data_IF_099700443244
#
_entry.id   IF_099700443244
#
_cell.length_a   1.000
_cell.length_b   1.000
_cell.length_c   1.000
_cell.angle_alpha   90.00
_cell.angle_beta   90.00
_cell.angle_gamma   90.00
#
_symmetry.space_group_name_H-M   'P 1'
#
loop_
_entity.id
_entity.type
_entity.pdbx_description
1 polymer ?
#
# COMPACT_ATOMS: atom_id res chain seq x y z
N UNK A 1 39.06 -6.02 -40.25
CA UNK A 1 40.51 -6.57 -40.23
C UNK A 1 40.75 -7.98 -40.34
N UNK A 2 40.00 -8.79 -39.64
CA UNK A 2 39.84 -10.32 -40.50
C UNK A 2 39.59 -10.51 -41.51
N UNK A 3 38.36 -9.73 -42.26
CA UNK A 3 37.91 -9.57 -43.88
C UNK A 3 38.88 -8.81 -44.30
N UNK A 4 39.67 -7.66 -44.11
CA UNK A 4 40.80 -7.11 -45.00
C UNK A 4 41.77 -7.91 -45.33
N UNK A 5 42.84 -8.58 -43.86
CA UNK A 5 43.61 -9.72 -44.05
C UNK A 5 43.05 -10.52 -45.05
N UNK A 6 41.91 -10.96 -45.11
CA UNK A 6 41.28 -12.53 -45.85
C UNK A 6 41.57 -12.01 -47.51
N UNK A 7 41.05 -10.77 -47.62
CA UNK A 7 41.27 -9.83 -49.29
C UNK A 7 42.45 -10.12 -49.41
N UNK A 8 43.36 -9.76 -48.63
CA UNK A 8 44.44 -9.36 -49.24
C UNK A 8 45.52 -10.56 -49.24
N UNK A 9 45.49 -11.54 -48.70
CA UNK A 9 46.16 -12.87 -48.73
C UNK A 9 45.58 -13.43 -50.21
N UNK A 10 44.36 -13.26 -50.32
CA UNK A 10 43.59 -13.58 -51.75
C UNK A 10 44.45 -13.01 -52.87
N UNK A 11 44.64 -11.66 -52.68
CA UNK A 11 45.37 -10.94 -53.73
C UNK A 11 46.82 -10.85 -53.88
N UNK A 12 47.02 -12.35 -52.59
CA UNK A 12 49.24 -12.03 -53.29
C UNK A 12 48.92 -13.35 -53.78
N UNK A 13 48.15 -14.15 -53.16
CA UNK A 13 47.79 -15.61 -53.51
C UNK A 13 47.46 -15.56 -55.39
N UNK A 14 46.97 -14.75 -56.10
CA UNK A 14 46.53 -14.27 -57.24
C UNK A 14 47.30 -13.88 -57.90
N UNK A 15 48.56 -12.61 -57.54
CA UNK A 15 49.43 -11.91 -57.90
C UNK A 15 50.51 -13.19 -58.11
N UNK A 16 51.04 -14.19 -57.38
CA UNK A 16 52.09 -14.75 -57.02
C UNK A 16 51.82 -16.36 -58.42
N UNK A 17 50.08 -16.28 -58.51
CA UNK A 17 50.40 -17.08 -59.95
C UNK A 17 50.09 -17.01 -61.10
N UNK A 18 49.96 -15.55 -60.89
CA UNK A 18 50.38 -14.78 -62.30
C UNK A 18 51.60 -14.41 -62.48
N UNK A 19 52.97 -14.89 -62.34
CA UNK A 19 54.37 -14.49 -62.27
C UNK A 19 54.51 -12.91 -62.58
N UNK A 20 53.80 -12.24 -61.45
CA UNK A 20 53.93 -10.57 -60.92
C UNK A 20 55.26 -10.29 -61.01
N UNK A 21 55.54 -9.03 -60.85
CA UNK A 21 57.28 -8.64 -60.76
C UNK A 21 57.53 -7.98 -59.68
N UNK A 22 58.89 -8.57 -58.99
CA UNK A 22 59.37 -9.24 -58.22
C UNK A 22 59.30 -7.97 -56.85
N UNK A 23 59.41 -6.78 -57.47
CA UNK A 23 59.41 -5.94 -56.56
C UNK A 23 57.55 -5.93 -55.92
N UNK A 24 56.66 -5.61 -57.35
CA UNK A 24 55.65 -5.49 -56.48
C UNK A 24 54.45 -6.53 -55.52
N UNK A 25 55.96 -7.78 -55.65
CA UNK A 25 55.11 -9.02 -55.05
C UNK A 25 55.46 -8.53 -53.52
N UNK A 26 57.05 -8.49 -53.53
CA UNK A 26 57.39 -8.08 -51.95
C UNK A 26 56.87 -7.09 -51.17
N UNK A 27 56.22 -5.63 -51.87
CA UNK A 27 55.55 -4.91 -51.32
C UNK A 27 53.99 -5.35 -50.79
N UNK A 28 53.37 -6.63 -51.31
CA UNK A 28 52.27 -6.94 -51.07
C UNK A 28 52.48 -8.28 -50.00
N UNK A 29 53.66 -8.46 -49.81
CA UNK A 29 53.76 -9.52 -48.52
C UNK A 29 53.72 -8.83 -47.54
N UNK A 30 54.57 -7.55 -47.33
CA UNK A 30 54.91 -6.41 -46.35
C UNK A 30 53.55 -6.06 -45.98
N UNK A 31 52.48 -5.59 -46.53
CA UNK A 31 51.32 -5.72 -46.37
C UNK A 31 50.36 -6.20 -46.07
N UNK A 32 50.70 -7.75 -45.95
CA UNK A 32 50.17 -8.90 -45.73
C UNK A 32 50.98 -9.00 -44.35
N UNK A 33 51.71 -8.93 -44.13
CA UNK A 33 52.30 -8.88 -42.83
C UNK A 33 51.66 -8.33 -42.05
N UNK A 34 52.36 -7.12 -42.09
CA UNK A 34 51.65 -5.88 -41.09
C UNK A 34 49.75 -5.62 -41.11
N UNK A 35 49.33 -5.87 -41.59
CA UNK A 35 47.99 -6.51 -41.38
C UNK A 35 47.46 -8.15 -40.59
N UNK A 36 48.56 -8.85 -40.82
CA UNK A 36 49.17 -10.14 -39.91
C UNK A 36 48.95 -9.56 -39.07
N UNK A 37 49.71 -8.99 -38.60
CA UNK A 37 50.42 -8.63 -37.04
C UNK A 37 49.11 -7.82 -36.22
N UNK A 38 48.60 -6.59 -37.27
CA UNK A 38 47.87 -5.85 -36.69
C UNK A 38 46.55 -7.12 -36.68
N UNK A 39 46.10 -7.57 -37.06
CA UNK A 39 44.73 -8.80 -36.69
C UNK A 39 44.71 -9.68 -35.56
N UNK A 40 46.40 -10.22 -35.63
CA UNK A 40 46.54 -10.80 -34.22
C UNK A 40 46.51 -10.10 -33.08
N UNK A 41 46.85 -8.74 -33.00
CA UNK A 41 47.03 -7.23 -31.95
C UNK A 41 44.98 -7.89 -31.52
N UNK A 42 44.20 -7.26 -32.29
CA UNK A 42 42.83 -6.58 -32.54
C UNK A 42 42.69 -8.02 -31.84
N UNK A 43 43.11 -9.21 -32.64
CA UNK A 43 42.09 -10.92 -31.63
C UNK A 43 42.31 -10.78 -30.53
N UNK A 44 43.82 -10.53 -30.07
CA UNK A 44 43.90 -10.99 -28.68
C UNK A 44 43.09 -9.90 -27.76
N UNK A 45 43.79 -8.55 -28.12
CA UNK A 45 42.52 -7.85 -27.19
C UNK A 45 41.14 -7.53 -27.31
N UNK A 46 40.84 -8.64 -28.33
CA UNK A 46 39.11 -9.00 -28.05
C UNK A 46 38.75 -10.28 -27.11
N UNK A 47 39.93 -11.25 -27.46
CA UNK A 47 40.02 -12.57 -26.18
C UNK A 47 40.04 -11.79 -25.16
N UNK A 48 41.11 -10.90 -24.70
CA UNK A 48 41.33 -10.21 -23.12
C UNK A 48 39.86 -9.41 -22.86
N UNK A 49 39.24 -8.76 -23.85
CA UNK A 49 37.68 -7.87 -23.54
C UNK A 49 36.67 -9.40 -23.07
N UNK A 50 36.74 -10.24 -23.93
CA UNK A 50 35.72 -10.93 -23.74
C UNK A 50 35.86 -12.36 -22.22
N UNK A 51 37.49 -12.39 -21.78
CA UNK A 51 37.62 -12.52 -20.37
C UNK A 51 37.14 -11.93 -19.55
N UNK A 52 37.57 -10.38 -20.00
CA UNK A 52 37.04 -9.74 -18.29
C UNK A 52 35.45 -9.73 -18.42
N UNK A 53 34.82 -10.33 -19.43
CA UNK A 53 33.55 -10.20 -19.22
C UNK A 53 33.11 -11.15 -18.79
N UNK A 54 33.69 -12.44 -19.21
CA UNK A 54 33.52 -13.80 -18.26
C UNK A 54 33.82 -13.72 -16.59
N UNK A 55 35.32 -13.31 -16.65
CA UNK A 55 35.53 -12.85 -15.47
C UNK A 55 34.30 -12.36 -14.58
N UNK A 56 33.66 -10.49 -14.78
CA UNK A 56 32.66 -10.07 -14.66
C UNK A 56 31.27 -10.89 -14.07
N UNK A 57 31.34 -11.94 -15.49
CA UNK A 57 29.58 -12.83 -15.05
C UNK A 57 29.61 -13.44 -14.47
N UNK A 58 31.12 -14.70 -14.16
CA UNK A 58 30.99 -15.91 -13.99
C UNK A 58 31.47 -15.83 -12.36
N UNK A 59 32.20 -14.86 -11.56
CA UNK A 59 32.89 -14.92 -10.43
C UNK A 59 32.61 -13.43 -9.76
N UNK A 60 31.99 -12.60 -10.17
CA UNK A 60 31.26 -11.38 -9.80
C UNK A 60 30.32 -11.55 -9.54
N UNK A 61 29.43 -11.24 -10.98
CA UNK A 61 28.15 -10.94 -10.70
C UNK A 61 27.22 -12.28 -9.84
N UNK A 62 27.78 -13.28 -10.43
CA UNK A 62 26.97 -14.83 -10.34
C UNK A 62 26.60 -14.78 -8.93
N UNK A 63 27.87 -14.63 -8.35
CA UNK A 63 27.97 -15.18 -6.57
C UNK A 63 26.95 -13.89 -5.49
N UNK A 64 27.04 -12.30 -6.62
CA UNK A 64 25.92 -11.63 -5.38
C UNK A 64 24.90 -12.05 -6.39
N UNK A 65 24.53 -13.00 -7.42
CA UNK A 65 22.72 -12.95 -7.61
C UNK A 65 22.40 -14.26 -6.71
N UNK A 66 23.47 -15.00 -6.25
CA UNK A 66 23.39 -15.65 -5.11
C UNK A 66 22.56 -15.45 -3.78
N UNK A 67 24.09 -14.77 -3.81
CA UNK A 67 23.31 -13.77 -1.90
C UNK A 67 21.90 -12.94 -2.54
N UNK A 68 21.99 -12.44 -3.57
CA UNK A 68 20.71 -11.87 -3.28
C UNK A 68 19.08 -12.51 -3.44
N UNK A 69 19.44 -13.97 -3.79
CA UNK A 69 18.26 -14.51 -3.76
C UNK A 69 18.32 -14.88 -2.60
N UNK A 70 18.96 -15.24 -1.90
CA UNK A 70 19.17 -16.16 -0.25
C UNK A 70 18.56 -15.00 0.58
N UNK A 71 18.78 -13.69 0.39
CA UNK A 71 18.59 -12.78 0.72
C UNK A 71 17.32 -12.11 1.03
N UNK A 72 16.45 -12.47 -0.68
CA UNK A 72 15.34 -12.33 -0.91
C UNK A 72 14.09 -13.50 -0.15
N UNK A 73 14.54 -14.84 -0.37
CA UNK A 73 13.90 -15.65 0.23
C UNK A 73 14.40 -15.55 2.17
N UNK A 74 15.12 -15.30 2.98
CA UNK A 74 15.23 -15.20 3.67
C UNK A 74 13.83 -14.23 4.24
N UNK A 75 14.27 -13.23 3.19
CA UNK A 75 13.07 -11.37 3.69
C UNK A 75 11.63 -12.14 3.69
N UNK A 76 11.26 -12.83 2.54
CA UNK A 76 10.12 -13.34 2.38
C UNK A 76 9.22 -14.30 3.15
N UNK A 77 10.08 -15.68 3.72
CA UNK A 77 10.04 -16.15 4.85
C UNK A 77 9.77 -15.51 5.99
N UNK A 78 10.40 -14.36 6.71
CA UNK A 78 9.66 -13.56 7.96
C UNK A 78 8.75 -12.87 7.40
N UNK A 79 8.71 -12.39 6.46
CA UNK A 79 7.37 -12.01 6.21
C UNK A 79 5.94 -12.74 6.23
N UNK A 80 6.11 -14.14 5.74
CA UNK A 80 4.92 -15.10 5.69
C UNK A 80 4.88 -15.49 7.38
N UNK A 81 6.04 -15.73 8.14
CA UNK A 81 6.08 -16.04 9.49
C UNK A 81 4.90 -15.06 9.75
N UNK A 82 5.63 -13.69 10.08
CA UNK A 82 4.60 -12.51 10.56
C UNK A 82 3.23 -12.69 10.10
N UNK A 83 2.74 -12.59 9.06
CA UNK A 83 1.46 -12.65 8.29
C UNK A 83 0.92 -13.97 8.91
N UNK A 84 1.35 -14.89 8.64
CA UNK A 84 0.61 -15.98 9.25
C UNK A 84 0.49 -15.76 10.78
N UNK A 85 1.37 -15.09 11.43
CA UNK A 85 1.01 -14.74 13.20
C UNK A 85 -0.11 -13.90 13.29
N UNK A 86 0.23 -12.72 12.60
CA UNK A 86 -1.07 -11.78 12.42
C UNK A 86 -2.39 -12.68 11.96
N UNK A 87 -2.69 -13.30 10.98
CA UNK A 87 -3.99 -14.00 10.71
C UNK A 87 -4.42 -15.14 11.94
N UNK A 88 -3.55 -15.69 12.09
CA UNK A 88 -3.78 -16.34 13.57
C UNK A 88 -4.25 -16.03 14.45
N UNK A 89 -3.79 -14.53 14.87
CA UNK A 89 -4.36 -13.38 16.31
C UNK A 89 -5.61 -13.02 15.60
N UNK A 90 -6.15 -12.67 14.09
CA UNK A 90 -6.81 -11.94 13.89
C UNK A 90 -8.05 -13.15 13.96
N UNK A 91 -7.85 -14.19 13.18
CA UNK A 91 -8.67 -15.37 13.61
C UNK A 91 -9.20 -15.87 15.08
N UNK A 92 -8.57 -15.33 16.01
CA UNK A 92 -8.81 -15.63 17.07
C UNK A 92 -9.64 -14.64 17.94
N UNK A 93 -9.17 -13.10 17.36
CA UNK A 93 -10.26 -12.21 17.76
C UNK A 93 -11.70 -12.61 17.24
N UNK A 94 -11.91 -12.86 15.99
CA UNK A 94 -13.42 -13.33 15.68
C UNK A 94 -14.44 -14.24 16.78
N UNK A 95 -13.61 -15.36 17.58
CA UNK A 95 -14.41 -15.82 18.61
C UNK A 95 -14.58 -15.26 19.87
N UNK A 96 -13.76 -13.87 20.44
CA UNK A 96 -13.76 -12.78 21.30
C UNK A 96 -15.26 -12.23 20.95
N UNK A 97 -16.03 -12.39 22.07
CA UNK A 97 -17.24 -11.30 22.26
C UNK A 97 -16.68 -9.33 22.62
N UNK A 98 -16.61 -9.03 21.67
CA UNK A 98 -16.59 -7.37 21.82
C UNK A 98 -17.42 -6.70 22.49
N UNK A 99 -18.47 -6.97 22.63
CA UNK A 99 -19.52 -6.67 23.23
C UNK A 99 -19.38 -4.86 24.55
N UNK A 100 -18.77 -5.29 25.12
CA UNK A 100 -18.05 -4.72 26.30
C UNK A 100 -17.47 -4.16 25.73
N UNK A 101 -16.98 -3.84 25.00
CA UNK A 101 -15.76 -2.10 24.37
C UNK A 101 -16.51 -1.15 24.41
N UNK A 102 -15.78 0.07 24.86
CA UNK A 102 -16.28 1.02 24.52
C UNK A 102 -16.80 1.17 23.12
N UNK A 103 -17.87 1.54 22.50
CA UNK A 103 -18.26 1.64 21.20
C UNK A 103 -17.76 2.99 20.38
N UNK A 104 -18.07 4.63 21.27
CA UNK A 104 -17.64 5.20 20.52
C UNK A 104 -16.34 5.62 19.91
N UNK A 105 -16.34 6.06 18.47
CA UNK A 105 -14.95 7.19 18.18
C UNK A 105 -14.64 8.52 18.97
N UNK A 106 -13.18 8.05 18.96
CA UNK A 106 -12.28 9.13 19.58
C UNK A 106 -11.35 9.81 18.70
N UNK A 107 -11.53 10.94 18.81
CA UNK A 107 -10.31 11.78 18.06
C UNK A 107 -8.74 10.80 17.75
N UNK A 108 -8.55 10.11 18.98
CA UNK A 108 -6.98 9.53 18.66
C UNK A 108 -7.45 8.18 18.33
N UNK A 109 -8.49 7.27 18.01
CA UNK A 109 -9.53 6.04 17.46
C UNK A 109 -9.09 6.75 15.66
N UNK A 110 -9.43 7.70 15.29
CA UNK A 110 -9.87 8.18 14.46
C UNK A 110 -8.31 8.59 13.97
N UNK A 111 -7.27 9.26 14.29
CA UNK A 111 -6.30 9.40 14.13
C UNK A 111 -5.32 8.05 13.80
N UNK A 112 -5.20 7.14 14.68
CA UNK A 112 -4.38 5.77 14.23
C UNK A 112 -5.20 5.13 13.30
N UNK A 113 -6.48 4.98 12.80
CA UNK A 113 -6.72 4.43 11.85
C UNK A 113 -6.75 5.03 10.43
N UNK A 114 -6.42 6.57 10.61
CA UNK A 114 -5.61 7.20 9.20
C UNK A 114 -4.02 6.61 9.00
N UNK A 115 -3.52 6.53 10.20
CA UNK A 115 -2.31 6.27 10.41
C UNK A 115 -2.09 4.94 9.60
N UNK A 116 -3.00 3.81 10.20
CA UNK A 116 -3.27 2.32 9.56
C UNK A 116 -2.88 2.43 8.03
N UNK A 117 -4.61 3.21 7.44
CA UNK A 117 -4.56 3.18 6.17
C UNK A 117 -3.60 4.28 5.29
N UNK A 118 -2.73 5.18 5.88
CA UNK A 118 -1.63 5.53 4.96
C UNK A 118 -0.63 4.09 4.57
N UNK A 119 -0.08 3.59 6.38
CA UNK A 119 0.48 2.60 5.90
C UNK A 119 0.65 1.46 5.08
N UNK A 120 -0.91 0.92 4.93
CA UNK A 120 -1.26 0.05 4.17
C UNK A 120 -1.36 0.47 2.48
N UNK A 121 -1.56 1.67 2.35
CA UNK A 121 -1.89 2.25 1.11
C UNK A 121 0.08 2.47 0.56
N UNK A 122 0.62 2.57 1.62
CA UNK A 122 2.21 2.74 1.24
C UNK A 122 2.26 1.32 0.67
N UNK A 123 2.44 0.16 1.89
CA UNK A 123 3.02 -1.26 1.25
C UNK A 123 1.99 -1.49 0.28
N UNK A 124 0.92 -1.43 -0.08
CA UNK A 124 0.28 -1.73 -1.58
C UNK A 124 1.47 -1.09 -2.71
N UNK A 125 1.56 0.35 -2.48
CA UNK A 125 2.72 1.21 -3.90
C UNK A 125 3.66 0.43 -3.94
N UNK A 126 4.72 -0.15 -2.50
CA UNK A 126 5.65 -0.38 -2.45
C UNK A 126 5.85 -1.76 -3.06
N UNK A 127 4.68 -2.80 -2.92
CA UNK A 127 4.78 -3.83 -3.24
C UNK A 127 4.82 -4.08 -4.79
N UNK A 128 3.85 -3.16 -5.17
CA UNK A 128 3.99 -3.26 -7.01
C UNK A 128 5.43 -2.73 -7.49
N UNK A 129 5.96 -1.61 -6.94
CA UNK A 129 6.84 -1.44 -7.11
C UNK A 129 8.34 -2.49 -6.91
N UNK A 130 8.17 -3.77 -5.69
CA UNK A 130 9.01 -4.15 -5.68
C UNK A 130 9.31 -5.28 -7.22
N UNK A 131 7.78 -6.06 -7.30
CA UNK A 131 7.80 -7.03 -8.19
C UNK A 131 8.20 -6.16 -9.10
N UNK A 132 7.69 -4.68 -9.95
CA UNK A 132 7.54 -4.43 -11.15
C UNK A 132 9.28 -4.40 -11.42
N UNK A 133 10.29 -3.76 -10.56
CA UNK A 133 11.71 -3.65 -10.67
C UNK A 133 12.20 -5.01 -10.42
N UNK A 134 12.08 -5.52 -9.87
CA UNK A 134 12.41 -7.38 -9.90
C UNK A 134 12.14 -8.06 -11.19
N UNK A 135 11.11 -7.75 -12.01
CA UNK A 135 10.70 -7.94 -13.38
C UNK A 135 11.55 -7.56 -13.94
N UNK A 136 12.02 -6.51 -14.62
CA UNK A 136 12.66 -5.20 -15.15
C UNK A 136 13.83 -5.78 -15.04
N UNK A 137 14.84 -6.04 -13.60
CA UNK A 137 15.90 -6.21 -13.09
C UNK A 137 16.77 -7.50 -14.22
N UNK A 138 15.93 -8.78 -13.63
CA UNK A 138 15.66 -9.62 -14.38
C UNK A 138 15.82 -9.74 -15.50
N UNK A 139 14.46 -8.80 -16.59
CA UNK A 139 14.68 -9.28 -17.75
C UNK A 139 15.78 -8.50 -18.38
N UNK A 140 16.73 -7.37 -18.16
CA UNK A 140 17.24 -6.84 -18.41
C UNK A 140 18.75 -7.47 -18.23
N UNK A 141 18.70 -8.05 -17.28
CA UNK A 141 19.92 -9.04 -16.81
C UNK A 141 19.99 -10.38 -17.94
N UNK A 142 18.65 -10.92 -18.24
CA UNK A 142 18.94 -12.17 -19.26
C UNK A 142 18.71 -11.51 -20.53
N UNK A 143 18.49 -10.27 -21.02
CA UNK A 143 18.96 -9.32 -22.56
C UNK A 143 20.80 -9.38 -22.57
N UNK A 144 21.06 -9.15 -21.80
CA UNK A 144 22.72 -8.72 -21.09
C UNK A 144 23.79 -10.32 -21.23
N UNK A 145 22.95 -10.91 -20.66
CA UNK A 145 23.07 -12.31 -20.73
C UNK A 145 23.48 -13.12 -22.52
N UNK A 146 22.02 -12.65 -23.18
CA UNK A 146 21.94 -13.06 -24.33
C UNK A 146 22.77 -12.76 -25.20
N UNK A 147 23.43 -11.64 -25.18
CA UNK A 147 24.42 -10.82 -25.66
C UNK A 147 26.25 -11.06 -25.47
N UNK A 148 26.44 -12.00 -24.15
CA UNK A 148 27.58 -11.98 -24.19
C UNK A 148 27.98 -13.67 -23.56
N UNK A 149 26.91 -14.66 -24.17
CA UNK A 149 27.34 -15.98 -24.02
C UNK A 149 27.41 -16.25 -25.16
N UNK A 150 27.50 -15.42 -26.57
CA UNK A 150 27.45 -16.03 -27.99
C UNK A 150 29.24 -15.60 -28.56
N UNK A 151 29.87 -17.12 -28.34
CA UNK A 151 31.59 -17.52 -28.76
C UNK A 151 32.03 -16.54 -30.14
N UNK A 152 32.59 -15.63 -29.74
CA UNK A 152 33.37 -14.67 -30.96
C UNK A 152 34.31 -15.75 -31.30
N UNK A 153 34.19 -16.14 -32.60
CA UNK A 153 35.02 -16.80 -33.36
C UNK A 153 36.56 -16.34 -33.57
N UNK A 154 37.33 -17.01 -32.39
CA UNK A 154 38.48 -16.85 -32.20
C UNK A 154 39.42 -17.64 -32.69
N UNK A 155 39.62 -17.70 -34.51
CA UNK A 155 40.03 -18.79 -34.65
C UNK A 155 41.75 -18.79 -34.92
N UNK A 156 42.47 -18.72 -33.70
CA UNK A 156 43.75 -18.89 -33.14
C UNK A 156 43.86 -19.90 -32.85
N UNK A 157 43.56 -20.84 -32.28
CA UNK A 157 43.92 -22.11 -31.40
C UNK A 157 42.99 -23.58 -32.14
N UNK A 158 42.23 -23.66 -33.19
CA UNK A 158 41.55 -24.39 -34.07
C UNK A 158 42.87 -25.48 -34.40
N UNK A 159 44.22 -26.12 -33.67
CA UNK A 159 44.93 -27.13 -33.57
C UNK A 159 45.08 -27.87 -32.55
N UNK A 160 44.39 -28.08 -31.53
CA UNK A 160 44.21 -29.07 -30.39
C UNK A 160 42.96 -29.51 -30.48
N UNK A 161 42.83 -30.73 -30.71
CA UNK A 161 41.84 -31.87 -30.68
C UNK A 161 40.71 -31.90 -29.35
N UNK A 162 39.85 -31.10 -29.26
CA UNK A 162 38.83 -31.28 -28.19
C UNK A 162 37.88 -30.34 -28.77
N UNK A 163 36.39 -31.04 -29.22
CA UNK A 163 35.37 -29.64 -29.11
C UNK A 163 35.32 -28.95 -27.77
N UNK A 164 35.97 -27.98 -27.61
CA UNK A 164 35.81 -26.78 -26.39
C UNK A 164 34.37 -26.98 -26.22
N UNK A 165 34.17 -27.66 -25.28
CA UNK A 165 32.72 -27.49 -24.59
C UNK A 165 31.98 -25.96 -23.99
N UNK A 166 31.19 -25.61 -24.82
CA UNK A 166 30.84 -24.58 -24.24
C UNK A 166 30.71 -24.74 -22.80
N UNK A 167 31.06 -23.84 -21.84
CA UNK A 167 30.35 -24.21 -20.77
C UNK A 167 29.42 -23.13 -20.35
N UNK A 168 28.41 -23.98 -20.37
CA UNK A 168 26.67 -23.79 -19.94
C UNK A 168 26.96 -22.11 -18.66
N UNK A 169 26.85 -20.80 -18.78
CA UNK A 169 27.56 -20.54 -17.06
C UNK A 169 26.43 -20.41 -16.62
N UNK A 170 26.33 -21.03 -14.77
CA UNK A 170 25.08 -20.95 -14.08
C UNK A 170 24.66 -20.13 -14.09
N UNK A 171 24.87 -19.18 -13.98
CA UNK A 171 23.68 -17.70 -14.20
C UNK A 171 23.19 -17.66 -15.30
N UNK A 172 23.25 -18.38 -16.29
CA UNK A 172 21.60 -18.81 -16.87
C UNK A 172 20.74 -19.64 -16.68
N UNK A 173 21.18 -20.68 -15.89
CA UNK A 173 20.12 -21.13 -15.19
C UNK A 173 19.38 -20.75 -13.97
N UNK A 174 20.11 -20.13 -13.17
CA UNK A 174 19.78 -19.38 -12.48
C UNK A 174 18.96 -18.16 -12.63
N UNK A 175 18.87 -17.17 -13.45
CA UNK A 175 18.04 -15.98 -13.93
C UNK A 175 17.06 -16.84 -15.11
N UNK A 176 16.67 -17.95 -15.75
CA UNK A 176 16.35 -18.38 -16.11
C UNK A 176 14.97 -19.19 -15.25
N UNK A 177 15.74 -19.84 -14.07
CA UNK A 177 14.44 -20.59 -12.80
C UNK A 177 13.99 -19.54 -12.63
N UNK A 178 14.79 -17.83 -11.73
CA UNK A 178 13.95 -16.83 -10.95
C UNK A 178 13.25 -16.28 -12.27
N UNK A 179 13.14 -16.20 -13.22
CA UNK A 179 12.27 -15.22 -14.52
C UNK A 179 11.08 -16.41 -14.50
N UNK A 180 11.03 -17.51 -14.48
CA UNK A 180 10.06 -18.33 -14.83
C UNK A 180 9.07 -18.76 -13.78
N UNK A 181 9.66 -18.06 -12.31
CA UNK A 181 9.39 -18.11 -11.06
C UNK A 181 8.39 -17.27 -10.47
N UNK A 182 8.70 -15.95 -11.33
CA UNK A 182 8.52 -14.70 -11.07
C UNK A 182 7.36 -14.50 -12.03
N UNK A 183 7.27 -15.03 -13.28
CA UNK A 183 6.20 -14.94 -14.64
C UNK A 183 4.94 -15.98 -13.70
N UNK A 184 5.15 -17.07 -13.02
CA UNK A 184 3.90 -17.61 -12.23
C UNK A 184 3.37 -17.01 -10.61
N UNK A 185 4.26 -16.09 -10.38
CA UNK A 185 3.88 -15.32 -8.89
C UNK A 185 2.39 -15.18 -9.46
N UNK A 186 1.19 -15.20 -8.34
CA UNK A 186 0.05 -14.82 -8.25
C UNK A 186 0.06 -13.32 -7.81
N UNK A 187 0.53 -12.18 -7.97
CA UNK A 187 0.74 -10.94 -8.34
C UNK A 187 -0.58 -9.90 -8.18
N UNK A 188 -1.33 -10.52 -9.13
CA UNK A 188 -2.92 -9.23 -9.49
C UNK A 188 -3.20 -9.63 -8.15
N UNK A 189 -3.42 -11.15 -7.77
CA UNK A 189 -3.93 -11.90 -6.26
C UNK A 189 -3.68 -10.75 -5.48
N UNK A 190 -2.69 -10.24 -4.72
CA UNK A 190 -2.60 -10.15 -4.01
C UNK A 190 -2.36 -8.47 -3.65
N UNK A 191 -1.96 -7.85 -5.05
CA UNK A 191 -2.36 -6.56 -4.97
C UNK A 191 -3.61 -6.10 -4.83
N UNK A 192 -4.88 -6.94 -5.19
CA UNK A 192 -5.66 -6.69 -5.32
C UNK A 192 -6.80 -6.58 -3.61
N UNK A 193 -6.10 -7.66 -3.05
CA UNK A 193 -6.41 -8.30 -1.65
C UNK A 193 -5.68 -6.82 -1.08
N UNK A 194 -4.36 -6.86 -0.79
CA UNK A 194 -4.32 -5.40 -0.37
C UNK A 194 -4.73 -3.89 -0.65
N UNK A 195 -5.07 -3.54 -2.10
CA UNK A 195 -5.72 -2.72 -2.51
C UNK A 195 -7.14 -2.46 -1.32
N UNK A 196 -8.00 -3.57 -1.76
CA UNK A 196 -9.45 -4.07 -1.21
C UNK A 196 -9.20 -3.98 0.58
N UNK A 197 -7.84 -4.42 1.21
CA UNK A 197 -7.90 -3.92 2.77
C UNK A 197 -7.88 -2.58 3.02
N UNK A 198 -7.08 -1.86 2.14
CA UNK A 198 -7.02 -0.59 2.26
C UNK A 198 -7.96 0.30 2.04
N UNK A 199 -9.31 0.22 1.36
CA UNK A 199 -10.31 0.44 0.74
C UNK A 199 -11.12 0.38 1.96
N UNK A 200 -10.94 -1.27 2.96
CA UNK A 200 -12.26 -1.37 3.73
C UNK A 200 -11.62 -0.33 5.28
N UNK A 201 -10.38 0.16 5.05
CA UNK A 201 -9.76 1.13 6.47
C UNK A 201 -10.25 2.25 5.85
N UNK A 202 -10.15 2.54 4.59
CA UNK A 202 -10.44 3.90 4.16
C UNK A 202 -12.21 4.15 4.44
N UNK A 203 -12.63 3.40 4.36
CA UNK A 203 -14.57 3.43 4.89
C UNK A 203 -14.63 3.52 6.15
N UNK A 204 -13.69 3.15 7.11
CA UNK A 204 -13.70 3.04 8.62
C UNK A 204 -13.39 4.71 8.65
N UNK A 205 -12.27 5.08 7.92
CA UNK A 205 -11.87 6.48 8.18
C UNK A 205 -12.90 7.46 8.49
N UNK A 206 -13.76 7.38 7.21
CA UNK A 206 -15.12 8.55 6.74
C UNK A 206 -16.28 8.03 8.10
N UNK A 207 -16.65 6.36 8.39
CA UNK A 207 -17.52 6.58 9.02
C UNK A 207 -16.93 7.19 10.82
N UNK A 208 -16.09 6.81 11.17
CA UNK A 208 -15.21 7.56 12.38
C UNK A 208 -15.51 9.06 12.02
N UNK A 209 -15.10 9.74 11.05
CA UNK A 209 -15.40 11.33 10.59
C UNK A 209 -17.02 11.70 10.78
N UNK A 210 -17.61 10.88 10.31
CA UNK A 210 -18.98 10.88 10.28
C UNK A 210 -19.56 11.04 11.58
N UNK A 211 -18.88 9.82 12.47
CA UNK A 211 -19.43 9.35 13.81
C UNK A 211 -18.97 10.62 14.87
N UNK A 212 -18.00 11.02 14.94
CA UNK A 212 -17.14 12.46 15.49
C UNK A 212 -18.17 13.78 14.98
N UNK A 213 -18.07 13.97 13.72
CA UNK A 213 -19.29 15.06 13.84
C UNK A 213 -20.57 15.00 14.22
N UNK A 214 -21.46 13.87 13.84
CA UNK A 214 -22.70 13.41 14.60
C UNK A 214 -22.87 13.87 16.34
N UNK A 215 -21.25 13.19 16.90
CA UNK A 215 -21.04 13.25 18.21
C UNK A 215 -21.26 14.49 18.57
N UNK A 216 -20.72 15.73 18.12
CA UNK A 216 -20.73 17.06 18.17
C UNK A 216 -21.97 17.92 18.31
N UNK A 217 -22.65 17.23 17.36
CA UNK A 217 -23.98 18.22 17.24
C UNK A 217 -25.02 17.71 18.51
N UNK A 218 -24.84 16.61 18.65
CA UNK A 218 -25.49 15.98 19.56
C UNK A 218 -25.08 16.56 21.13
N UNK A 219 -23.76 16.86 21.52
CA UNK A 219 -23.46 17.49 22.47
C UNK A 219 -23.58 19.01 22.32
N UNK A 220 -24.12 19.97 21.46
CA UNK A 220 -24.21 20.95 20.99
C UNK A 220 -25.90 20.81 21.65
N UNK A 221 -26.83 20.11 20.61
CA UNK A 221 -28.24 20.55 20.91
C UNK A 221 -28.54 19.65 22.66
N UNK A 222 -27.47 19.07 23.50
CA UNK A 222 -27.47 19.07 24.94
C UNK A 222 -27.73 19.88 25.18
N UNK A 223 -26.54 20.48 25.28
CA UNK A 223 -26.34 21.97 25.50
C UNK A 223 -27.28 23.26 25.61
N UNK A 224 -28.02 23.15 24.24
CA UNK A 224 -29.29 23.79 24.16
C UNK A 224 -30.24 23.53 24.91
N UNK A 225 -30.27 22.31 24.65
CA UNK A 225 -31.68 21.72 25.59
C UNK A 225 -31.45 22.14 27.52
N UNK A 226 -29.94 21.80 27.83
CA UNK A 226 -30.23 22.09 29.41
C UNK A 226 -30.44 23.53 29.29
N UNK A 227 -29.62 24.37 28.90
CA UNK A 227 -30.07 26.19 28.61
C UNK A 227 -31.56 26.39 28.50
N UNK A 228 -32.28 25.58 27.79
CA UNK A 228 -33.85 25.78 27.67
C UNK A 228 -34.53 25.30 28.73
N UNK A 229 -34.19 24.07 29.24
CA UNK A 229 -34.65 23.36 30.56
C UNK A 229 -34.77 24.67 31.80
N UNK A 230 -33.01 25.53 31.85
CA UNK A 230 -32.96 25.65 33.11
C UNK A 230 -33.99 26.88 32.91
N UNK A 231 -33.96 27.70 31.73
CA UNK A 231 -34.91 29.08 31.49
C UNK A 231 -36.41 28.76 31.69
N UNK A 232 -37.12 27.71 31.60
CA UNK A 232 -38.47 27.00 31.26
C UNK A 232 -38.37 27.10 32.95
N UNK A 233 -37.02 26.67 33.79
CA UNK A 233 -37.39 26.04 35.26
C UNK A 233 -37.35 27.72 36.02
N UNK A 234 -36.93 28.43 35.47
CA UNK A 234 -36.61 29.42 36.58
C UNK A 234 -37.70 30.46 36.16
N UNK A 235 -38.15 30.40 34.58
CA UNK A 235 -39.27 31.39 34.27
C UNK A 235 -40.70 30.17 35.50
N UNK A 236 -40.74 29.00 35.28
CA UNK A 236 -41.71 28.24 35.87
C UNK A 236 -41.65 29.05 37.52
N UNK A 237 -40.57 28.60 38.60
CA UNK A 237 -40.70 29.51 39.77
C UNK A 237 -40.90 30.39 39.55
N UNK A 238 -40.73 31.64 39.17
CA UNK A 238 -40.66 33.06 39.14
C UNK A 238 -42.44 33.51 39.01
N UNK A 239 -42.81 33.02 37.76
CA UNK A 239 -44.42 32.12 37.67
C UNK A 239 -45.25 31.86 38.83
N UNK A 240 -45.46 30.89 39.69
CA UNK A 240 -45.48 30.21 40.43
C UNK A 240 -45.17 31.15 42.20
N UNK A 241 -44.20 31.88 41.94
CA UNK A 241 -44.47 32.99 43.02
C UNK A 241 -44.66 34.01 42.94
N UNK A 242 -44.67 34.75 41.63
CA UNK A 242 -46.52 35.61 41.28
C UNK A 242 -47.65 35.23 41.30
N UNK A 243 -47.86 34.03 40.91
CA UNK A 243 -49.27 33.89 41.26
C UNK A 243 -49.48 33.38 42.81
N UNK A 244 -48.46 33.11 43.61
CA UNK A 244 -48.84 32.61 45.17
C UNK A 244 -49.03 33.90 46.05
N UNK A 245 -48.09 34.70 45.56
CA UNK A 245 -48.50 36.52 45.55
C UNK A 245 -49.67 36.97 45.76
N UNK A 246 -50.32 36.80 44.59
CA UNK A 246 -51.52 37.37 44.05
C UNK A 246 -52.53 36.82 44.44
N UNK A 247 -52.48 35.59 44.58
CA UNK A 247 -52.97 34.60 45.78
C UNK A 247 -52.96 35.24 47.32
N UNK A 248 -52.65 35.52 47.75
CA UNK A 248 -51.82 36.21 49.22
C UNK A 248 -52.71 37.32 49.52
N UNK A 249 -52.59 38.53 48.47
CA UNK A 249 -53.20 39.77 48.00
C UNK A 249 -54.80 39.59 48.44
N UNK A 250 -55.35 39.09 48.04
CA UNK A 250 -56.81 38.60 47.32
C UNK A 250 -57.19 38.04 48.39
N UNK A 251 -56.56 37.52 49.21
CA UNK A 251 -56.95 36.83 50.88
C UNK A 251 -56.89 37.95 51.80
N UNK A 252 -55.97 38.76 52.20
CA UNK A 252 -55.31 40.10 52.61
C UNK A 252 -56.53 40.92 53.06
N UNK A 253 -57.18 41.37 51.25
CA UNK A 253 -58.17 42.00 50.76
C UNK A 253 -59.48 41.50 51.11
N UNK A 254 -59.79 40.64 51.12
CA UNK A 254 -61.18 39.31 51.81
C UNK A 254 -60.83 39.38 53.32
N UNK A 255 -59.80 39.54 53.82
CA UNK A 255 -59.73 39.56 55.56
C UNK A 255 -60.22 41.23 56.39
N UNK A 256 -59.69 42.23 55.24
CA UNK A 256 -60.53 42.98 55.57
C UNK A 256 -61.84 43.67 55.45
N UNK A 257 -62.50 42.91 54.44
CA UNK A 257 -63.89 43.23 54.58
C UNK A 257 -64.56 42.37 55.57
N UNK A 258 -64.33 41.33 56.56
CA UNK A 258 -64.88 40.69 57.43
C UNK A 258 -65.19 41.13 58.74
N UNK A 259 -65.27 42.47 59.06
CA UNK A 259 -65.07 43.62 60.34
C UNK A 259 -65.97 44.31 60.35
N UNK A 260 -66.90 44.02 59.51
CA UNK A 260 -68.18 45.01 59.45
C UNK A 260 -69.53 44.15 59.25
N UNK A 261 -69.99 43.67 60.42
CA UNK A 261 -71.71 43.38 60.88
C UNK A 261 -71.51 42.18 62.18
N UNK A 262 -71.90 42.93 63.34
CA UNK A 262 -73.11 42.80 64.20
C UNK A 262 -74.31 43.22 64.12
N UNK A 263 -75.58 43.06 63.89
CA UNK A 263 -76.33 41.85 64.38
C UNK A 263 -77.42 43.07 65.12
N UNK A 264 -78.12 42.51 65.36
CA UNK A 264 -79.20 40.97 65.21
C UNK A 264 -81.15 41.51 65.06
N UNK A 265 -81.84 41.04 64.24
CA UNK A 265 -83.37 40.65 64.81
C UNK A 265 -84.06 39.45 64.35
N UNK A 266 -84.19 38.52 65.31
CA UNK A 266 -85.33 37.68 65.28
C UNK A 266 -86.19 37.28 64.44
N UNK A 267 -87.00 35.99 64.28
CA UNK A 267 -88.30 35.84 63.92
C UNK A 267 -87.89 33.74 63.26
N UNK A 268 -87.85 33.44 63.85
CA UNK A 268 -88.62 31.84 64.05
C UNK A 268 -88.91 31.25 62.89
N UNK A 269 -88.53 29.97 62.33
CA UNK A 269 -88.89 28.96 62.63
C UNK A 269 -89.58 28.08 61.56
N UNK A 270 -89.78 26.69 61.59
CA UNK A 270 -90.31 25.97 61.00
C UNK A 270 -90.28 24.92 59.46
N UNK A 271 -90.15 23.43 60.20
CA UNK A 271 -89.55 22.49 59.17
C UNK A 271 -90.39 22.25 57.68
N UNK A 272 -89.76 21.30 57.20
CA UNK A 272 -89.95 20.29 55.93
C UNK A 272 -89.25 20.31 54.92
N UNK A 273 -89.07 19.45 54.34
CA UNK A 273 -89.31 18.19 53.98
C UNK A 273 -88.57 17.85 52.24
N UNK A 274 -88.55 16.67 51.87
CA UNK A 274 -88.37 15.52 50.90
C UNK A 274 -88.57 15.67 49.64
N UNK A 275 -87.50 15.70 48.76
CA UNK A 275 -87.71 14.62 47.53
C UNK A 275 -88.52 15.21 46.48
N UNK A 276 -88.18 15.25 45.10
CA UNK A 276 -87.77 14.32 44.35
C UNK A 276 -88.88 14.67 42.95
N UNK A 277 -88.17 14.54 41.48
CA UNK A 277 -88.72 13.73 40.52
C UNK A 277 -90.15 14.33 40.15
N UNK A 278 -89.50 14.84 38.89
CA UNK A 278 -89.81 14.29 37.42
C UNK A 278 -91.44 13.58 37.20
N UNK A 279 -91.89 15.02 35.91
CA UNK A 279 -92.57 14.17 35.08
C UNK A 279 -92.83 15.24 34.01
N UNK A 280 -92.26 15.12 32.65
CA UNK A 280 -92.87 14.63 31.53
C UNK A 280 -93.70 15.81 31.06
N UNK A 281 -93.25 16.55 30.10
CA UNK A 281 -94.01 16.35 28.78
C UNK A 281 -92.85 16.98 27.41
#
# INVERSE_FOLDING_TARGET
>A
MKIEYQKKISLLNRKKKKGAETESLEKLKATVSHLHTRYIVDMQSLDSTVSEINNLRDHKLYPRLVELVDGMATMWEAMHTHHSDQYKLVAALRACDVSLAPRETSDQHHDITIQLWNVVREWNSQFQNLVTHQKEYIQALNSWLKLNIIPIESNLKEKVSSPAKVAKPPIQDLLRGWLSQLEKLPEASAKSAILSFSEVIHTIVILQDDELKLKERCEETRKEFIRKKRYFDEWRRRYMERKMAASARENEEGVGRSFERKGPHRGKEVCGGECGGEAEE
#
